data_IF_961668359618
#
_entry.id   IF_961668359618
#
_cell.length_a   1.000
_cell.length_b   1.000
_cell.length_c   1.000
_cell.angle_alpha   90.00
_cell.angle_beta   90.00
_cell.angle_gamma   90.00
#
_symmetry.space_group_name_H-M   'P 1'
#
loop_
_entity.id
_entity.type
_entity.pdbx_description
1 polymer ?
#
# COMPACT_ATOMS: atom_id res chain seq x y z
N UNK A 1 9.40 -5.51 20.48
CA UNK A 1 9.11 -5.13 18.82
C UNK A 1 10.55 -5.13 18.13
N UNK A 2 10.24 -5.97 17.01
CA UNK A 2 11.27 -6.17 16.71
C UNK A 2 11.28 -5.15 14.87
N UNK A 3 12.57 -4.88 14.79
CA UNK A 3 12.96 -3.92 12.98
C UNK A 3 13.85 -5.07 12.54
N UNK A 4 13.18 -4.12 11.20
CA UNK A 4 13.99 -5.25 9.74
C UNK A 4 14.50 -4.18 9.03
N UNK A 5 15.71 -3.90 9.06
CA UNK A 5 15.83 -2.75 7.37
C UNK A 5 15.99 -3.91 6.54
N UNK A 6 15.02 -3.37 5.54
CA UNK A 6 15.41 -4.09 3.96
C UNK A 6 14.79 -3.51 2.99
N UNK A 7 15.29 -3.42 1.82
CA UNK A 7 14.55 -2.73 0.59
C UNK A 7 13.32 -3.81 0.76
N UNK A 8 12.20 -3.29 0.22
CA UNK A 8 10.72 -4.13 0.34
C UNK A 8 11.14 -4.97 -0.85
N UNK A 9 11.59 -4.87 -1.88
CA UNK A 9 11.53 -6.26 -3.05
C UNK A 9 12.46 -7.05 -2.79
N UNK A 10 13.31 -7.02 -1.65
CA UNK A 10 14.42 -7.97 -1.29
C UNK A 10 14.05 -8.90 0.40
N UNK A 11 12.71 -7.96 0.39
CA UNK A 11 12.14 -8.87 1.54
C UNK A 11 11.85 -10.01 1.45
N UNK A 12 12.49 -11.03 1.86
CA UNK A 12 12.30 -12.61 2.17
C UNK A 12 12.15 -13.15 3.45
N UNK A 13 10.71 -12.74 3.93
CA UNK A 13 9.94 -13.17 4.79
C UNK A 13 9.82 -14.46 5.41
N UNK A 14 10.90 -15.38 6.20
CA UNK A 14 10.87 -16.57 6.64
C UNK A 14 10.30 -16.68 7.86
N UNK A 15 9.92 -15.91 8.57
CA UNK A 15 9.15 -15.42 10.10
C UNK A 15 8.17 -16.48 10.02
N UNK A 16 7.05 -16.10 11.29
CA UNK A 16 6.00 -16.76 11.62
C UNK A 16 4.53 -15.88 10.85
N UNK A 17 3.82 -16.75 10.68
CA UNK A 17 2.72 -16.71 10.06
C UNK A 17 2.41 -15.05 9.98
N UNK A 18 2.51 -14.23 9.29
CA UNK A 18 1.62 -12.51 9.24
C UNK A 18 0.21 -12.97 8.89
N UNK A 19 -0.95 -12.80 9.48
CA UNK A 19 -1.89 -12.35 9.59
C UNK A 19 -2.50 -11.47 8.98
N UNK A 20 -1.57 -10.15 8.88
CA UNK A 20 -2.57 -8.76 8.92
C UNK A 20 -1.23 -8.11 8.66
N UNK A 21 -0.87 -7.66 7.09
CA UNK A 21 -0.20 -6.21 7.17
C UNK A 21 -0.54 -4.79 7.08
N UNK A 22 -0.34 -4.12 7.90
CA UNK A 22 -0.55 -2.77 7.74
C UNK A 22 0.38 -1.68 7.34
N UNK A 23 -0.32 -1.02 6.25
CA UNK A 23 1.21 0.18 5.74
C UNK A 23 0.64 1.52 5.14
N UNK A 24 1.41 2.25 5.19
CA UNK A 24 1.29 3.90 4.72
C UNK A 24 2.19 3.52 3.42
N UNK A 25 2.44 2.95 2.50
CA UNK A 25 3.70 3.20 1.63
C UNK A 25 3.68 4.39 0.94
N UNK A 26 5.02 4.43 0.61
CA UNK A 26 5.38 6.18 0.20
C UNK A 26 4.68 6.54 -1.58
N UNK A 27 3.56 7.02 -1.10
CA UNK A 27 2.23 7.57 -2.33
C UNK A 27 3.32 9.04 -2.92
N UNK A 28 2.95 8.98 -3.88
CA UNK A 28 3.31 10.72 -4.68
C UNK A 28 4.59 10.70 -4.82
N UNK A 29 5.83 10.13 -4.59
CA UNK A 29 7.32 10.33 -4.68
C UNK A 29 7.60 10.09 -6.41
N UNK A 30 8.88 10.55 -6.15
CA UNK A 30 9.42 10.48 -7.30
C UNK A 30 9.33 9.02 -8.16
N UNK A 31 9.70 8.12 -7.20
CA UNK A 31 9.88 7.05 -7.79
C UNK A 31 8.15 6.01 -8.11
N UNK A 32 7.70 6.31 -9.53
CA UNK A 32 6.62 5.78 -10.05
C UNK A 32 6.30 4.43 -9.53
N UNK A 33 5.20 4.20 -8.70
CA UNK A 33 5.00 2.41 -8.61
C UNK A 33 5.40 2.24 -7.21
N UNK A 34 6.34 3.01 -6.31
CA UNK A 34 6.57 2.25 -5.37
C UNK A 34 5.30 1.94 -4.17
N UNK A 35 4.40 2.69 -4.60
CA UNK A 35 3.15 1.99 -3.68
C UNK A 35 2.50 0.38 -3.79
N UNK A 36 2.70 0.47 -5.16
CA UNK A 36 2.38 -0.92 -5.63
C UNK A 36 3.72 -2.53 -5.68
N UNK A 37 4.88 -1.67 -5.33
CA UNK A 37 6.05 -2.66 -4.68
C UNK A 37 5.98 -2.89 -3.57
N UNK A 38 5.21 -2.35 -2.64
CA UNK A 38 4.87 -2.99 -1.18
C UNK A 38 3.58 -3.53 -1.39
N UNK A 39 2.66 -3.17 -2.30
CA UNK A 39 1.46 -4.26 -2.17
C UNK A 39 1.47 -5.03 -2.67
N UNK A 40 2.48 -5.37 -3.43
CA UNK A 40 2.90 -6.67 -3.97
C UNK A 40 3.33 -7.50 -2.84
N UNK A 41 4.37 -6.84 -2.59
CA UNK A 41 5.10 -7.64 -1.30
C UNK A 41 4.08 -8.08 0.21
N UNK A 42 3.45 -7.06 0.43
CA UNK A 42 2.22 -7.35 1.94
C UNK A 42 1.37 -8.58 1.14
N UNK A 43 0.98 -8.24 0.04
CA UNK A 43 -0.07 -9.46 -0.54
C UNK A 43 0.62 -11.09 -0.82
N UNK A 44 1.96 -11.31 -0.36
CA UNK A 44 2.66 -12.27 -0.61
C UNK A 44 2.88 -12.57 1.27
N UNK A 45 3.37 -11.66 1.53
CA UNK A 45 3.65 -12.09 2.60
C UNK A 45 2.41 -12.08 4.23
N UNK A 46 0.94 -11.42 4.11
CA UNK A 46 -0.54 -11.44 4.55
C UNK A 46 -0.92 -12.85 4.41
N UNK A 47 -1.34 -13.67 4.96
CA UNK A 47 -2.28 -14.84 4.80
C UNK A 47 -3.97 -14.22 5.24
N UNK A 48 -4.15 -13.48 5.57
CA UNK A 48 -5.68 -12.94 5.48
C UNK A 48 -5.64 -11.67 5.16
N UNK A 49 -5.02 -10.42 5.55
CA UNK A 49 -5.80 -9.27 5.17
C UNK A 49 -4.12 -8.02 4.56
N UNK A 50 -4.16 -7.51 3.96
CA UNK A 50 -3.65 -6.10 3.94
C UNK A 50 -4.35 -4.96 4.02
N UNK A 51 -4.14 -3.61 5.34
CA UNK A 51 -4.78 -2.22 5.11
C UNK A 51 -3.17 -1.97 4.62
N UNK A 52 -3.85 -1.42 3.54
CA UNK A 52 -3.10 0.06 3.02
C UNK A 52 -3.69 1.12 2.49
N UNK A 53 -2.71 2.86 2.03
CA UNK A 53 -3.13 3.82 1.94
C UNK A 53 -2.66 3.85 0.51
N UNK A 54 -3.62 4.30 -0.44
CA UNK A 54 -3.22 4.69 -1.90
C UNK A 54 -3.68 6.10 -2.14
N UNK A 55 -3.26 6.88 -3.30
CA UNK A 55 -4.31 7.61 -3.67
C UNK A 55 -5.20 7.80 -4.50
N UNK A 56 -6.11 8.06 -3.99
CA UNK A 56 -7.73 8.50 -4.50
C UNK A 56 -7.96 8.13 -6.05
N UNK A 57 -6.84 9.35 -6.99
CA UNK A 57 -6.89 10.02 -7.96
C UNK A 57 -6.31 8.12 -8.62
N UNK A 58 -5.51 7.36 -8.59
CA UNK A 58 -5.09 5.84 -8.53
C UNK A 58 -6.21 4.88 -8.32
N UNK A 59 -6.83 4.82 -7.81
CA UNK A 59 -8.15 3.89 -7.42
C UNK A 59 -7.98 3.00 -8.38
N UNK A 60 -8.45 3.07 -9.88
CA UNK A 60 -8.60 2.27 -10.42
C UNK A 60 -7.32 1.36 -11.23
N UNK A 61 -5.92 1.71 -10.87
CA UNK A 61 -5.38 1.37 -11.30
C UNK A 61 -4.64 0.30 -10.07
N UNK A 62 -5.10 0.95 -8.80
CA UNK A 62 -3.93 -0.38 -7.73
C UNK A 62 -5.44 -1.21 -7.57
N UNK A 63 -6.92 -1.26 -8.12
CA UNK A 63 -7.90 -2.11 -7.93
C UNK A 63 -7.28 -2.70 -9.23
N UNK A 64 -6.98 -2.72 -10.44
CA UNK A 64 -7.09 -3.55 -11.39
C UNK A 64 -5.67 -4.59 -11.11
N UNK A 65 -4.34 -4.24 -11.03
CA UNK A 65 -3.30 -4.82 -10.56
C UNK A 65 -3.25 -5.31 -9.28
N UNK A 66 -3.92 -5.27 -8.54
CA UNK A 66 -4.24 -5.85 -7.18
C UNK A 66 -4.77 -7.30 -7.60
N UNK A 67 -6.06 -7.48 -8.57
CA UNK A 67 -6.88 -8.28 -8.57
C UNK A 67 -6.34 -9.26 -9.91
N UNK A 68 -5.41 -8.51 -10.49
CA UNK A 68 -4.84 -9.12 -12.20
C UNK A 68 -2.99 -9.69 -11.76
N UNK A 69 -2.75 -9.06 -11.39
CA UNK A 69 -0.98 -8.91 -10.96
C UNK A 69 -0.41 -9.71 -9.90
N UNK A 70 -1.26 -9.43 -8.87
CA UNK A 70 -0.79 -8.96 -7.20
C UNK A 70 -1.47 -10.62 -6.73
N UNK A 71 -2.53 -11.44 -7.61
CA UNK A 71 -3.13 -12.37 -7.13
C UNK A 71 -3.84 -12.06 -6.00
N UNK A 72 -4.60 -10.90 -5.44
CA UNK A 72 -5.39 -10.78 -4.57
C UNK A 72 -7.15 -11.03 -5.03
N UNK A 73 -7.69 -11.87 -3.40
CA UNK A 73 -8.83 -12.54 -4.31
C UNK A 73 -10.09 -11.48 -3.85
N UNK A 74 -10.02 -10.55 -3.08
CA UNK A 74 -10.98 -9.20 -3.00
C UNK A 74 -10.18 -8.01 -2.68
N UNK A 75 -10.46 -6.95 -3.09
CA UNK A 75 -10.39 -5.78 -2.84
C UNK A 75 -11.47 -4.26 -2.81
N UNK A 76 -11.33 -3.97 -1.40
CA UNK A 76 -12.53 -3.11 -0.74
C UNK A 76 -11.58 -1.41 -0.63
N UNK A 77 -12.22 -0.11 -0.51
CA UNK A 77 -12.22 0.94 -0.49
C UNK A 77 -13.08 0.98 1.03
N UNK A 78 -12.72 1.10 1.88
CA UNK A 78 -13.14 0.76 3.39
C UNK A 78 -13.52 2.05 3.32
N UNK A 79 -12.72 3.12 3.26
CA UNK A 79 -12.94 4.89 3.85
C UNK A 79 -12.15 5.82 2.78
N UNK A 80 -12.36 7.07 2.36
CA UNK A 80 -11.60 8.22 1.41
C UNK A 80 -11.51 8.91 2.76
N UNK A 81 -9.98 9.33 2.78
CA UNK A 81 -9.45 10.30 4.11
C UNK A 81 -8.98 11.11 2.58
N UNK A 82 -9.02 12.72 3.47
CA UNK A 82 -8.72 14.03 2.80
C UNK A 82 -7.20 14.49 4.22
N UNK A 83 -6.17 14.65 3.54
CA UNK A 83 -5.13 15.51 4.80
C UNK A 83 -4.90 16.75 4.08
N UNK A 84 -5.09 17.83 4.61
CA UNK A 84 -4.60 18.75 4.71
C UNK A 84 -3.18 18.96 5.12
N UNK A 85 -1.88 18.88 3.82
CA UNK A 85 -0.39 19.13 4.46
C UNK A 85 -0.44 20.67 4.35
N UNK A 86 -0.51 20.62 5.65
CA UNK A 86 0.20 22.43 5.98
C UNK A 86 1.58 22.12 5.66
N UNK A 87 2.38 23.32 5.35
CA UNK A 87 3.74 23.35 4.97
C UNK A 87 4.78 22.91 5.85
N UNK A 88 4.90 20.99 6.13
CA UNK A 88 6.55 20.53 6.81
C UNK A 88 7.56 20.87 5.82
N UNK A 89 7.15 20.85 4.46
CA UNK A 89 9.16 21.20 4.05
C UNK A 89 9.21 22.81 3.04
N UNK A 90 9.87 23.13 3.41
CA UNK A 90 10.54 24.45 2.84
C UNK A 90 10.58 24.63 1.35
N UNK A 91 10.65 23.53 0.51
CA UNK A 91 10.68 23.56 -0.87
C UNK A 91 8.77 23.29 -1.45
N UNK A 92 7.98 23.61 -0.95
CA UNK A 92 6.16 23.82 -1.44
C UNK A 92 6.14 25.06 -1.57
N UNK A 93 5.92 25.27 -3.11
CA UNK A 93 5.35 26.06 -3.84
C UNK A 93 3.95 26.17 -4.01
N UNK A 94 3.07 25.44 -3.90
CA UNK A 94 1.65 25.20 -3.29
C UNK A 94 1.20 25.67 -1.81
N UNK A 95 -0.11 25.74 -1.76
CA UNK A 95 -0.38 26.75 -0.72
C UNK A 95 -1.03 25.61 0.08
N UNK A 96 -1.32 24.61 -0.06
CA UNK A 96 -1.41 23.19 0.40
C UNK A 96 -1.70 22.55 -0.65
N UNK A 97 -1.45 20.68 -0.13
CA UNK A 97 -1.73 19.82 -1.32
C UNK A 97 -2.84 19.16 -0.70
N UNK A 98 -4.03 18.91 -0.82
CA UNK A 98 -5.28 18.24 -0.58
C UNK A 98 -4.79 17.03 -1.19
N UNK A 99 -4.55 16.04 0.09
CA UNK A 99 -4.24 14.59 -0.38
C UNK A 99 -5.37 14.06 0.02
N UNK A 100 -5.88 13.21 -1.60
CA UNK A 100 -6.88 12.38 -1.30
C UNK A 100 -6.55 10.90 -1.50
N UNK A 101 -6.37 10.39 -0.16
CA UNK A 101 -6.40 8.65 -0.15
C UNK A 101 -7.61 7.85 -0.16
N UNK A 102 -7.57 6.96 -0.20
CA UNK A 102 -8.49 5.71 0.35
C UNK A 102 -7.71 4.59 1.25
N UNK A 103 -7.87 4.38 1.86
CA UNK A 103 -7.94 3.39 3.36
C UNK A 103 -8.40 2.08 2.35
N UNK A 104 -7.74 1.01 1.89
CA UNK A 104 -8.12 -0.14 1.20
C UNK A 104 -7.94 -1.17 1.90
N UNK A 105 -8.37 -2.43 2.18
CA UNK A 105 -8.66 -3.64 2.30
C UNK A 105 -8.24 -4.80 1.46
N UNK A 106 -7.27 -5.04 1.09
CA UNK A 106 -6.99 -6.51 0.51
C UNK A 106 -7.00 -7.54 1.02
N UNK A 107 -7.69 -8.92 0.24
CA UNK A 107 -7.46 -10.19 0.69
C UNK A 107 -6.51 -11.38 -0.28
N UNK A 108 -5.10 -11.49 0.56
CA UNK A 108 -4.56 -12.84 -0.38
C UNK A 108 -5.23 -13.65 -0.90
N UNK A 109 -5.00 -13.74 -2.21
CA UNK A 109 -5.37 -15.04 -2.50
C UNK A 109 -4.90 -17.15 -2.22
N UNK A 110 -5.82 -17.50 -2.07
CA UNK A 110 -5.20 -18.49 -2.14
C UNK A 110 -3.89 -18.74 -2.94
N UNK A 111 -2.58 -19.53 -2.30
CA UNK A 111 -1.54 -19.84 -3.03
C UNK A 111 -1.81 -21.41 -3.27
N UNK A 112 -2.22 -21.51 -4.51
CA UNK A 112 -2.01 -23.12 -5.17
C UNK A 112 -1.42 -24.06 -4.37
N UNK A 113 -1.09 -24.86 -3.68
CA UNK A 113 0.72 -25.33 -3.49
C UNK A 113 0.41 -26.42 -4.30
#
# INVERSE_FOLDING_TARGET
MDFIQSNIMDLRWRGQIVHTVIMNPPFGTRKKGADLDFLNVALKVASQAVYSLHKSSTREHVKRTALRDFNASNVEVLCELRYDLSKLYKFHKKKEVDIAVDLWRFVPGKHQS
#
